data_IF_114995091797
#
_entry.id   IF_114995091797
#
_cell.length_a   1.000
_cell.length_b   1.000
_cell.length_c   1.000
_cell.angle_alpha   90.00
_cell.angle_beta   90.00
_cell.angle_gamma   90.00
#
_symmetry.space_group_name_H-M   'P 1'
#
loop_
_entity.id
_entity.type
_entity.pdbx_description
1 polymer ?
#
# COMPACT_ATOMS: atom_id res chain seq x y z
N UNK A 1 20.17 -31.84 28.47
CA UNK A 1 19.94 -30.79 28.89
C UNK A 1 19.65 -29.79 27.72
N UNK A 2 18.78 -29.09 27.30
CA UNK A 2 18.22 -28.94 26.09
C UNK A 2 18.18 -27.39 26.49
N UNK A 3 18.80 -26.53 25.44
CA UNK A 3 18.25 -25.16 25.47
C UNK A 3 17.06 -24.90 24.74
N UNK A 4 16.28 -24.05 25.29
CA UNK A 4 14.77 -23.71 25.03
C UNK A 4 15.45 -22.32 23.62
N UNK A 5 15.01 -21.96 22.68
CA UNK A 5 15.40 -21.02 22.55
C UNK A 5 14.17 -19.71 22.54
N UNK A 6 14.83 -18.78 22.95
CA UNK A 6 13.52 -17.46 22.96
C UNK A 6 13.12 -17.35 21.60
N UNK A 7 11.98 -17.23 21.47
CA UNK A 7 11.40 -16.22 20.44
C UNK A 7 11.45 -14.93 20.73
N UNK A 8 12.02 -14.03 19.94
CA UNK A 8 11.71 -12.65 20.40
C UNK A 8 10.81 -12.06 19.34
N UNK A 9 9.61 -11.82 19.92
CA UNK A 9 8.74 -11.16 19.57
C UNK A 9 9.40 -9.81 19.24
N UNK A 10 9.19 -9.35 18.04
CA UNK A 10 9.65 -8.07 17.26
C UNK A 10 8.34 -6.86 17.66
N UNK A 11 8.65 -6.53 18.78
CA UNK A 11 7.63 -4.95 19.07
C UNK A 11 7.67 -3.89 18.47
N UNK A 12 7.01 -3.41 17.29
CA UNK A 12 7.17 -2.39 16.80
C UNK A 12 6.52 -1.43 17.94
N UNK A 13 7.43 -0.35 18.33
CA UNK A 13 6.33 1.02 18.76
C UNK A 13 6.54 2.10 17.86
N UNK A 14 5.14 2.25 17.56
CA UNK A 14 5.09 3.50 17.22
C UNK A 14 4.72 4.93 18.24
N UNK A 15 5.20 5.36 17.79
CA UNK A 15 5.17 7.43 18.68
C UNK A 15 4.54 7.46 17.76
N UNK A 16 3.39 7.41 17.07
CA UNK A 16 2.18 8.41 16.89
C UNK A 16 0.95 8.22 16.94
N UNK A 17 0.61 9.13 17.82
CA UNK A 17 -1.30 8.72 18.11
C UNK A 17 -1.78 9.39 16.71
N UNK A 18 -2.94 8.13 16.35
CA UNK A 18 -3.82 8.04 15.28
C UNK A 18 -4.07 6.62 14.54
N UNK A 19 -5.13 6.68 14.17
CA UNK A 19 -5.35 4.80 13.95
C UNK A 19 -4.63 4.19 12.52
N UNK A 20 -4.18 5.57 11.82
CA UNK A 20 -4.39 4.95 10.13
C UNK A 20 -3.17 5.81 9.37
N UNK A 21 -1.83 6.44 10.40
CA UNK A 21 -0.71 6.63 9.69
C UNK A 21 0.57 6.30 10.79
N UNK A 22 1.22 5.32 10.43
CA UNK A 22 2.74 4.88 10.59
C UNK A 22 3.41 5.07 9.91
N UNK A 23 4.34 6.09 9.98
CA UNK A 23 5.53 6.54 9.57
C UNK A 23 6.84 5.74 9.95
N UNK A 24 6.93 5.27 9.28
CA UNK A 24 8.43 3.93 9.08
C UNK A 24 9.78 5.03 9.21
N UNK A 25 10.34 5.17 10.48
CA UNK A 25 11.19 5.29 10.17
C UNK A 25 12.34 4.17 10.16
N UNK A 26 12.97 4.61 9.32
CA UNK A 26 13.99 3.52 8.77
C UNK A 26 15.38 3.54 9.80
N UNK A 27 15.43 2.30 10.82
CA UNK A 27 16.39 2.14 11.51
C UNK A 27 17.45 1.24 11.02
N UNK A 28 18.33 1.81 10.91
CA UNK A 28 19.41 1.66 10.26
C UNK A 28 20.57 0.29 10.73
N UNK A 29 19.94 -0.02 12.08
CA UNK A 29 20.46 -1.12 12.23
C UNK A 29 19.33 -2.57 12.06
N UNK A 30 18.56 -2.79 11.03
CA UNK A 30 17.72 -3.73 10.63
C UNK A 30 18.51 -4.45 10.17
N UNK A 31 19.51 -5.73 10.92
CA UNK A 31 20.07 -7.10 10.11
C UNK A 31 18.85 -7.27 9.58
N UNK A 32 18.82 -7.67 8.54
CA UNK A 32 17.70 -8.32 7.87
C UNK A 32 18.10 -10.05 8.49
N UNK A 33 17.87 -10.89 8.98
CA UNK A 33 18.35 -12.08 8.92
C UNK A 33 17.40 -12.70 7.45
N UNK A 34 18.87 -13.61 7.07
CA UNK A 34 18.48 -14.84 5.63
C UNK A 34 17.25 -15.60 6.38
N UNK A 35 16.47 -14.59 6.13
CA UNK A 35 14.84 -15.57 6.53
C UNK A 35 15.27 -17.29 5.01
N UNK A 36 15.77 -18.27 5.14
CA UNK A 36 15.45 -19.08 4.01
C UNK A 36 14.65 -19.37 3.13
N UNK A 37 14.78 -18.56 1.94
CA UNK A 37 14.34 -18.52 1.01
C UNK A 37 13.69 -19.96 0.51
N UNK A 38 12.40 -20.05 0.57
CA UNK A 38 11.68 -21.14 -0.10
C UNK A 38 12.13 -20.68 -1.50
N UNK A 39 12.59 -21.65 -2.04
CA UNK A 39 12.75 -21.11 -4.10
C UNK A 39 11.65 -21.63 -4.66
N UNK A 40 11.18 -22.26 -4.05
CA UNK A 40 9.80 -22.72 -4.91
C UNK A 40 8.85 -21.56 -4.89
N UNK A 41 8.79 -20.62 -3.97
CA UNK A 41 7.42 -18.99 -4.02
C UNK A 41 8.13 -18.07 -5.66
N UNK A 42 7.55 -18.40 -6.34
CA UNK A 42 7.91 -16.49 -7.11
C UNK A 42 7.61 -15.15 -7.03
N UNK A 43 8.09 -14.38 -6.74
CA UNK A 43 7.50 -13.05 -6.83
C UNK A 43 6.32 -12.75 -7.93
N UNK A 44 5.04 -12.61 -7.50
CA UNK A 44 4.34 -11.77 -8.86
C UNK A 44 4.22 -10.48 -9.17
N UNK A 45 4.81 -9.68 -9.95
CA UNK A 45 4.33 -8.47 -10.01
C UNK A 45 3.21 -8.17 -11.07
N UNK A 46 1.94 -7.27 -9.94
CA UNK A 46 0.71 -7.38 -10.78
C UNK A 46 0.42 -6.13 -11.61
N UNK A 47 0.22 -5.25 -12.54
CA UNK A 47 0.41 -3.79 -12.66
C UNK A 47 -1.26 -3.63 -13.10
N UNK A 48 -1.97 -2.83 -11.80
CA UNK A 48 -3.58 -3.23 -11.82
C UNK A 48 -3.56 -1.70 -13.07
N UNK A 49 -2.94 -0.86 -12.74
CA UNK A 49 -3.08 0.55 -13.62
C UNK A 49 -1.52 1.27 -14.04
N UNK A 50 -1.52 2.17 -14.63
CA UNK A 50 -0.26 2.87 -15.14
C UNK A 50 0.82 2.14 -16.40
N UNK A 51 0.49 1.11 -16.67
CA UNK A 51 0.84 0.78 -18.22
C UNK A 51 0.25 1.01 -19.25
N UNK A 52 1.00 1.46 -20.25
CA UNK A 52 0.69 2.35 -21.35
C UNK A 52 -0.32 3.35 -21.32
N UNK A 53 -0.45 4.18 -20.11
CA UNK A 53 -1.28 5.00 -19.84
C UNK A 53 -0.99 5.78 -18.59
N UNK A 54 -1.18 7.02 -18.45
CA UNK A 54 -0.86 7.98 -17.86
C UNK A 54 -1.80 8.45 -16.41
N UNK A 55 -1.01 8.11 -15.47
CA UNK A 55 -2.07 7.98 -13.61
C UNK A 55 -2.68 6.88 -13.58
N UNK A 56 -3.05 6.52 -12.73
CA UNK A 56 -3.21 5.18 -12.23
C UNK A 56 -2.78 4.41 -11.66
N UNK A 57 -1.45 4.51 -11.39
CA UNK A 57 -0.40 3.87 -10.91
C UNK A 57 -0.61 2.89 -9.44
N UNK A 58 -0.67 2.07 -10.62
CA UNK A 58 -0.95 0.96 -8.92
C UNK A 58 -0.28 -0.59 -9.17
N UNK A 59 0.44 -0.80 -8.33
CA UNK A 59 1.37 -1.97 -8.68
C UNK A 59 1.39 -3.28 -7.75
N UNK A 60 0.67 -4.27 -7.50
CA UNK A 60 0.83 -5.08 -6.63
C UNK A 60 2.14 -5.92 -6.87
N UNK A 61 2.60 -6.36 -5.53
CA UNK A 61 3.89 -7.49 -5.84
C UNK A 61 3.13 -8.47 -4.20
N UNK A 62 3.11 -9.53 -5.09
CA UNK A 62 2.48 -10.99 -4.05
C UNK A 62 4.13 -11.77 -4.56
N UNK A 63 4.29 -12.09 -2.58
CA UNK A 63 4.77 -13.52 -2.54
C UNK A 63 4.00 -14.42 -1.46
N UNK A 64 4.06 -15.68 -1.72
CA UNK A 64 3.32 -16.44 -1.10
C UNK A 64 2.14 -15.92 -0.43
N UNK A 65 1.94 -15.70 0.67
CA UNK A 65 0.74 -15.46 1.14
C UNK A 65 0.47 -14.08 1.31
N UNK A 66 1.65 -13.17 1.06
CA UNK A 66 1.60 -11.72 1.35
C UNK A 66 1.51 -10.99 -0.22
N UNK A 67 0.48 -9.80 0.08
CA UNK A 67 0.64 -8.93 -0.74
C UNK A 67 0.63 -7.69 -0.26
N UNK A 68 1.82 -6.83 -1.16
CA UNK A 68 1.74 -5.40 -0.93
C UNK A 68 1.46 -4.54 -2.04
N UNK A 69 1.20 -3.06 -2.12
CA UNK A 69 0.64 -2.50 -2.74
C UNK A 69 1.72 -1.38 -2.81
N UNK A 70 2.08 -0.94 -4.24
CA UNK A 70 2.44 0.63 -4.22
C UNK A 70 1.95 1.57 -5.46
N UNK A 71 1.40 2.42 -4.45
CA UNK A 71 0.86 3.30 -4.79
C UNK A 71 -0.14 3.10 -4.96
N UNK A 72 -1.53 4.21 -5.07
CA UNK A 72 -2.77 4.00 -5.90
C UNK A 72 -3.46 5.12 -6.39
N UNK A 73 -3.02 5.44 -7.58
CA UNK A 73 -3.25 6.48 -8.31
C UNK A 73 -4.74 6.46 -8.45
N UNK A 74 -5.06 8.19 -9.15
CA UNK A 74 -6.01 8.22 -10.16
C UNK A 74 -5.64 8.78 -11.56
N UNK A 75 -6.57 8.40 -12.68
CA UNK A 75 -6.17 9.02 -14.16
C UNK A 75 -7.10 9.85 -14.47
N UNK A 76 -7.04 10.55 -15.42
CA UNK A 76 -7.89 11.34 -15.87
C UNK A 76 -8.82 10.93 -16.75
N UNK A 77 -9.96 11.24 -17.30
CA UNK A 77 -10.87 10.58 -18.48
C UNK A 77 -9.93 11.02 -19.53
N UNK A 78 -10.53 10.35 -20.40
CA UNK A 78 -10.39 10.38 -22.10
C UNK A 78 -11.19 11.17 -22.68
N UNK A 79 -11.03 12.11 -23.93
CA UNK A 79 -12.38 13.38 -24.39
C UNK A 79 -13.88 12.83 -24.64
N UNK A 80 -13.76 11.13 -25.04
CA UNK A 80 -14.47 10.48 -25.53
C UNK A 80 -15.30 9.47 -24.01
N UNK A 81 -14.96 9.93 -22.80
CA UNK A 81 -15.60 9.23 -21.48
C UNK A 81 -16.98 10.75 -21.18
N UNK A 82 -17.42 10.92 -21.69
CA UNK A 82 -18.50 11.82 -20.92
C UNK A 82 -19.18 11.21 -19.82
N UNK A 83 -19.39 12.27 -19.15
CA UNK A 83 -19.68 12.48 -17.53
C UNK A 83 -18.82 11.55 -16.46
N UNK A 84 -17.85 11.07 -16.84
CA UNK A 84 -16.87 10.39 -16.10
C UNK A 84 -15.57 11.68 -15.58
N UNK A 85 -15.98 12.15 -14.26
CA UNK A 85 -14.57 12.96 -13.68
C UNK A 85 -13.41 12.46 -13.00
N UNK A 86 -13.43 11.18 -13.11
CA UNK A 86 -11.56 10.33 -12.25
C UNK A 86 -12.00 9.26 -13.08
N UNK A 87 -10.64 8.01 -13.34
CA UNK A 87 -10.44 7.08 -13.60
C UNK A 87 -9.99 6.27 -12.31
N UNK A 88 -10.11 5.18 -12.00
CA UNK A 88 -9.33 4.28 -10.77
C UNK A 88 -8.85 3.14 -11.37
N UNK A 89 -7.84 2.62 -10.93
CA UNK A 89 -7.74 0.68 -11.04
C UNK A 89 -8.36 -0.30 -10.42
N UNK A 90 -8.68 -1.17 -11.75
CA UNK A 90 -9.83 -2.03 -11.16
C UNK A 90 -9.56 -3.07 -9.61
N UNK A 91 -9.68 -2.97 -8.52
CA UNK A 91 -9.57 -3.20 -7.37
C UNK A 91 -10.07 -4.89 -7.23
N UNK A 92 -10.65 -5.03 -8.20
CA UNK A 92 -11.61 -6.50 -7.49
C UNK A 92 -10.23 -7.37 -7.12
N UNK A 93 -9.43 -7.54 -7.34
CA UNK A 93 -8.33 -8.44 -6.93
C UNK A 93 -7.79 -8.32 -5.59
N UNK A 94 -7.52 -7.13 -5.30
CA UNK A 94 -7.10 -6.98 -4.01
C UNK A 94 -8.32 -6.74 -3.06
N UNK A 95 -10.08 -6.59 -3.13
CA UNK A 95 -10.91 -7.04 -2.51
C UNK A 95 -10.91 -8.66 -2.62
N UNK A 96 -10.81 -9.28 -3.38
CA UNK A 96 -11.18 -10.76 -2.91
C UNK A 96 -9.81 -11.73 -2.31
N UNK A 97 -8.74 -10.82 -2.36
CA UNK A 97 -7.47 -11.28 -1.34
C UNK A 97 -6.97 -10.19 -0.01
N UNK A 98 -7.96 -9.27 0.42
CA UNK A 98 -7.66 -8.60 1.45
C UNK A 98 -6.97 -9.10 2.70
N UNK A 99 -7.57 -9.98 3.34
CA UNK A 99 -6.44 -11.00 4.55
C UNK A 99 -5.12 -10.92 4.15
N UNK A 100 -4.78 -10.80 2.82
CA UNK A 100 -3.21 -11.27 2.56
C UNK A 100 -2.57 -9.65 2.13
N UNK A 101 -3.24 -8.72 2.39
CA UNK A 101 -2.56 -7.27 2.10
C UNK A 101 -1.95 -6.95 3.51
N UNK A 102 -0.54 -6.90 3.21
CA UNK A 102 0.13 -6.24 4.68
C UNK A 102 0.35 -4.57 4.32
N UNK A 103 -0.07 -4.12 3.27
CA UNK A 103 0.19 -2.80 3.65
C UNK A 103 0.15 -2.23 2.34
N UNK A 104 0.21 -0.73 2.00
CA UNK A 104 0.11 0.21 1.08
C UNK A 104 1.29 1.16 1.04
N UNK A 105 2.41 0.71 0.37
CA UNK A 105 3.48 1.74 0.32
C UNK A 105 3.61 2.61 -1.14
N UNK A 106 3.73 4.34 -0.45
CA UNK A 106 3.42 5.54 -0.91
C UNK A 106 4.84 5.93 -1.89
N UNK A 107 4.97 5.83 -2.76
CA UNK A 107 6.32 6.96 -3.48
C UNK A 107 6.17 8.07 -3.14
N UNK A 108 5.27 9.18 -3.74
CA UNK A 108 5.07 10.43 -3.50
C UNK A 108 3.91 11.13 -3.29
N UNK A 109 3.56 12.22 -3.39
CA UNK A 109 2.10 12.60 -3.24
C UNK A 109 1.25 13.42 -3.90
N UNK A 110 2.05 12.97 -5.68
CA UNK A 110 0.46 13.12 -6.76
C UNK A 110 -0.38 12.51 -6.59
N UNK A 111 -1.55 13.06 -7.73
CA UNK A 111 -2.64 12.45 -7.63
C UNK A 111 -2.67 11.19 -8.34
N UNK A 112 -1.57 10.86 -9.75
CA UNK A 112 -1.60 9.71 -10.07
C UNK A 112 -0.81 8.47 -9.73
N UNK A 113 -0.71 8.76 -7.93
CA UNK A 113 0.26 8.01 -7.46
C UNK A 113 -0.60 7.82 -5.82
N UNK A 114 -1.15 9.08 -5.42
CA UNK A 114 -2.43 8.71 -4.61
C UNK A 114 -3.60 9.14 -4.29
N UNK A 115 -4.49 9.90 -5.67
CA UNK A 115 -5.69 9.95 -5.47
C UNK A 115 -6.78 8.94 -5.43
N UNK A 116 -6.20 7.88 -5.74
CA UNK A 116 -7.10 6.67 -5.92
C UNK A 116 -7.46 6.38 -4.13
N UNK A 117 -6.54 6.45 -3.60
CA UNK A 117 -6.61 5.95 -1.82
C UNK A 117 -7.95 6.41 -1.22
N UNK A 118 -9.11 7.16 -1.35
CA UNK A 118 -9.59 7.50 -0.53
C UNK A 118 -11.16 6.37 -0.94
N UNK A 119 -10.83 6.04 -2.69
CA UNK A 119 -11.64 5.17 -3.26
C UNK A 119 -11.21 3.72 -2.65
N UNK A 120 -10.63 3.36 -2.72
CA UNK A 120 -9.35 2.21 -2.33
C UNK A 120 -10.12 1.76 -1.28
N UNK A 121 -9.53 2.19 0.25
CA UNK A 121 -9.84 2.38 1.74
C UNK A 121 -11.73 2.25 2.02
N UNK A 122 -12.55 2.77 0.72
CA UNK A 122 -14.22 2.45 1.12
C UNK A 122 -13.97 0.78 0.51
N UNK A 123 -13.04 0.34 -0.05
CA UNK A 123 -13.39 -1.34 -0.96
C UNK A 123 -12.69 -2.62 0.16
N UNK A 124 -11.75 -1.92 0.74
CA UNK A 124 -10.97 -2.62 1.56
C UNK A 124 -10.23 -1.52 2.15
N UNK A 125 -9.17 -2.10 3.72
CA UNK A 125 -8.33 -1.69 4.26
C UNK A 125 -7.21 -2.24 4.86
N UNK A 126 -6.10 -1.36 4.83
CA UNK A 126 -4.78 -1.69 5.02
C UNK A 126 -3.92 -0.54 5.83
N UNK A 127 -3.00 -0.72 6.14
CA UNK A 127 -2.03 -0.44 7.06
C UNK A 127 -1.60 0.70 5.80
N UNK A 128 -1.21 2.15 5.76
CA UNK A 128 -0.76 2.72 4.31
C UNK A 128 0.70 3.08 4.56
N UNK A 129 2.01 3.45 4.24
CA UNK A 129 3.39 3.48 5.05
C UNK A 129 3.40 4.60 3.54
N UNK A 130 3.95 5.86 4.27
CA UNK A 130 4.85 7.21 3.35
C UNK A 130 5.28 7.51 3.97
N UNK A 131 6.02 8.87 3.37
CA UNK A 131 6.92 10.05 4.02
C UNK A 131 5.90 10.75 4.69
N UNK A 132 6.45 11.72 5.76
CA UNK A 132 5.48 12.98 6.72
C UNK A 132 4.71 13.75 5.23
N UNK A 133 5.56 14.02 4.54
CA UNK A 133 4.85 15.18 3.43
C UNK A 133 3.87 14.32 2.64
N UNK A 134 4.43 12.83 2.51
CA UNK A 134 2.65 12.34 1.43
C UNK A 134 1.38 11.68 2.45
N UNK A 135 2.04 11.59 3.87
CA UNK A 135 0.81 11.27 4.57
C UNK A 135 -0.12 12.81 4.89
N UNK A 136 0.85 13.62 5.17
CA UNK A 136 -0.23 14.85 5.12
C UNK A 136 -1.16 14.87 4.14
N UNK A 137 -0.21 14.69 3.30
CA UNK A 137 -1.91 14.90 1.79
C UNK A 137 -2.92 13.72 1.50
N UNK A 138 -2.29 12.37 1.99
CA UNK A 138 -3.06 11.85 2.02
C UNK A 138 -4.21 11.76 2.65
N UNK A 139 -4.54 12.05 3.93
CA UNK A 139 -4.66 12.94 5.31
C UNK A 139 -5.81 14.09 4.87
N UNK A 140 -5.36 14.66 4.24
CA UNK A 140 -6.35 15.69 3.51
C UNK A 140 -7.73 15.23 2.85
N UNK A 141 -6.88 14.48 2.02
CA UNK A 141 -7.95 13.70 1.03
C UNK A 141 -8.93 12.55 1.45
N UNK A 142 -8.16 11.72 2.81
CA UNK A 142 -9.64 11.23 3.50
C UNK A 142 -10.43 11.99 4.18
N UNK A 143 -9.84 13.03 4.52
CA UNK A 143 -10.67 14.02 5.56
C UNK A 143 -11.80 15.22 4.47
N UNK A 144 -11.48 15.08 3.08
CA UNK A 144 -12.58 15.63 2.32
C UNK A 144 -13.26 14.41 1.56
N UNK A 145 -13.29 13.15 1.81
CA UNK A 145 -14.10 11.98 1.48
C UNK A 145 -14.26 12.00 2.86
N UNK A 146 -14.85 12.40 3.88
CA UNK A 146 -15.22 11.82 5.28
C UNK A 146 -14.61 10.41 5.90
N UNK A 147 -13.73 10.18 5.27
CA UNK A 147 -12.97 8.51 5.88
C UNK A 147 -11.80 9.33 6.91
N UNK A 148 -11.75 8.61 8.14
CA UNK A 148 -11.15 8.39 9.31
C UNK A 148 -10.28 7.46 9.19
#
# INVERSE_FOLDING_TARGET
MKRQGRKKEMLFRSQADGPFCQTAVCDPDIVLEKSEFDLAEKLKIIALGGLNEIGKNMTVLEYGKDIIIVDCGLGFPEDDMYGVDLVIADMTYLVKNQNRIRGMFLTHGHEDHIGGIPYAMQQFKCPIHATRLTAGLVKLKLEEHHLD
#
